data_IF_475573155911
#
_entry.id   IF_475573155911
#
_cell.length_a   1.000
_cell.length_b   1.000
_cell.length_c   1.000
_cell.angle_alpha   90.00
_cell.angle_beta   90.00
_cell.angle_gamma   90.00
#
_symmetry.space_group_name_H-M   'P 1'
#
loop_
_entity.id
_entity.type
_entity.pdbx_description
1 polymer ?
#
# COMPACT_ATOMS: atom_id res chain seq x y z
N UNK A 1 -18.18 9.08 -9.23
CA UNK A 1 -17.56 9.07 -7.74
C UNK A 1 -16.79 10.26 -7.40
N UNK A 2 -17.27 10.95 -6.32
CA UNK A 2 -16.46 11.56 -5.84
C UNK A 2 -15.04 11.45 -4.75
N UNK A 3 -13.85 11.85 -5.15
CA UNK A 3 -12.94 11.55 -4.42
C UNK A 3 -12.82 12.72 -3.33
N UNK A 4 -11.96 11.79 -1.83
CA UNK A 4 -12.02 12.77 -0.65
C UNK A 4 -11.55 13.94 -1.05
N UNK A 5 -11.87 15.47 -0.85
CA UNK A 5 -11.21 16.50 -1.00
C UNK A 5 -9.59 16.61 -0.27
N UNK A 6 -9.32 17.69 -0.94
CA UNK A 6 -7.70 17.94 -0.67
C UNK A 6 -7.78 18.32 0.97
N UNK A 7 -8.16 19.08 1.52
CA UNK A 7 -8.66 19.46 2.76
C UNK A 7 -8.77 18.41 3.90
N UNK A 8 -9.06 17.16 3.58
CA UNK A 8 -9.10 15.97 4.22
C UNK A 8 -7.55 15.89 4.31
N UNK A 9 -6.76 15.72 3.74
CA UNK A 9 -5.14 15.21 3.56
C UNK A 9 -4.58 16.87 4.34
N UNK A 10 -4.71 17.77 4.63
CA UNK A 10 -4.01 19.16 4.88
C UNK A 10 -4.38 19.30 6.61
N UNK A 11 -4.28 17.70 6.73
CA UNK A 11 -4.42 17.66 8.67
C UNK A 11 -3.23 16.75 8.87
N UNK A 12 -2.60 16.93 9.72
CA UNK A 12 -1.32 15.72 10.63
C UNK A 12 -1.86 14.07 10.22
N UNK A 13 -0.54 13.81 9.84
CA UNK A 13 -1.54 12.41 9.26
C UNK A 13 -1.54 11.46 10.43
N UNK A 14 -1.44 11.56 11.79
CA UNK A 14 -1.75 10.72 13.03
C UNK A 14 -3.47 11.52 13.17
N UNK A 15 -3.71 12.56 12.56
CA UNK A 15 -5.74 12.36 12.72
C UNK A 15 -5.84 11.52 11.55
N UNK A 16 -5.18 11.93 10.09
CA UNK A 16 -5.82 11.38 8.92
C UNK A 16 -5.87 9.88 8.63
N UNK A 17 -4.77 9.07 9.31
CA UNK A 17 -4.81 7.76 8.85
C UNK A 17 -5.79 6.86 9.98
N UNK A 18 -6.41 7.13 10.98
CA UNK A 18 -7.89 6.09 11.42
C UNK A 18 -8.76 6.73 10.70
N UNK A 19 -8.95 7.83 9.89
CA UNK A 19 -10.21 8.35 8.85
C UNK A 19 -9.96 7.94 7.95
N UNK A 20 -8.98 7.35 7.44
CA UNK A 20 -8.44 6.84 6.07
C UNK A 20 -9.41 5.22 6.26
N UNK A 21 -9.52 4.94 7.57
CA UNK A 21 -10.01 3.49 7.46
C UNK A 21 -11.02 2.97 6.97
N UNK A 22 -11.62 2.21 6.21
CA UNK A 22 -12.89 2.26 5.59
C UNK A 22 -13.44 2.94 4.44
N UNK A 23 -12.04 3.96 3.96
CA UNK A 23 -12.28 4.74 2.56
C UNK A 23 -11.25 3.82 1.89
N UNK A 24 -11.79 3.84 0.63
CA UNK A 24 -11.22 2.74 -0.63
C UNK A 24 -10.34 3.42 -1.19
N UNK A 25 -9.61 3.02 -1.60
CA UNK A 25 -8.47 3.42 -2.91
C UNK A 25 -8.39 2.45 -3.96
N UNK A 26 -9.05 3.44 -4.85
CA UNK A 26 -9.26 2.91 -6.71
C UNK A 26 -7.96 2.74 -7.60
N UNK A 27 -7.24 1.91 -8.49
CA UNK A 27 -6.61 2.60 -9.45
C UNK A 27 -7.75 1.88 -10.64
N UNK A 28 -7.77 2.83 -11.44
CA UNK A 28 -8.16 2.05 -13.21
C UNK A 28 -7.31 2.34 -14.04
N UNK A 29 -7.08 1.26 -14.59
CA UNK A 29 -6.48 0.83 -15.91
C UNK A 29 -6.58 0.84 -16.52
N UNK A 30 -6.40 0.61 -17.99
CA UNK A 30 -7.14 -0.46 -19.37
C UNK A 30 -7.06 -1.80 -18.84
N UNK A 31 -6.88 -2.14 -18.42
CA UNK A 31 -6.93 -3.11 -18.23
C UNK A 31 -8.65 -3.33 -16.84
N UNK A 32 -8.56 -2.50 -16.33
CA UNK A 32 -10.19 -2.38 -15.95
C UNK A 32 -9.83 -2.11 -14.19
N UNK A 33 -10.88 -1.40 -13.88
CA UNK A 33 -10.70 -0.76 -12.16
C UNK A 33 -10.53 -2.21 -11.29
N UNK A 34 -9.78 -1.46 -10.11
CA UNK A 34 -9.61 -2.64 -8.86
C UNK A 34 -9.78 -1.56 -7.63
N UNK A 35 -10.54 -1.72 -6.87
CA UNK A 35 -10.89 -0.79 -5.54
C UNK A 35 -10.94 -1.62 -4.16
N UNK A 36 -10.19 -0.98 -3.23
CA UNK A 36 -9.58 -1.72 -1.90
C UNK A 36 -10.06 -1.09 -0.63
N UNK A 37 -10.87 -1.72 -0.09
CA UNK A 37 -11.41 -0.77 1.41
C UNK A 37 -9.92 -0.93 2.40
N UNK A 38 -10.00 -0.23 2.48
CA UNK A 38 -8.44 0.41 3.48
C UNK A 38 -9.06 0.16 5.12
N UNK A 39 -7.96 -1.01 5.32
CA UNK A 39 -8.30 -1.89 6.63
C UNK A 39 -7.07 -1.19 7.71
N UNK A 40 -6.06 -1.24 7.01
CA UNK A 40 -4.25 -0.84 8.00
C UNK A 40 -3.15 0.19 7.28
N UNK A 41 -3.28 1.30 8.07
CA UNK A 41 -2.40 2.03 8.19
C UNK A 41 -1.56 2.59 8.87
N UNK A 42 -0.26 3.40 8.35
CA UNK A 42 0.74 4.07 9.55
C UNK A 42 1.06 5.27 9.26
N UNK A 43 0.84 6.20 10.27
CA UNK A 43 1.07 7.39 10.17
C UNK A 43 2.80 7.69 10.45
N UNK A 44 3.52 8.57 9.60
CA UNK A 44 4.66 9.04 9.81
C UNK A 44 5.01 10.59 9.41
N UNK A 45 5.37 11.31 10.80
CA UNK A 45 5.01 13.04 11.20
C UNK A 45 6.08 13.52 10.31
N UNK A 46 6.51 12.96 9.06
CA UNK A 46 8.03 13.78 8.43
C UNK A 46 9.16 14.11 9.64
N UNK A 47 9.89 15.52 9.28
CA UNK A 47 11.16 15.26 10.19
C UNK A 47 10.85 15.43 11.56
N UNK A 48 9.86 15.33 12.29
CA UNK A 48 9.83 14.86 13.53
C UNK A 48 9.49 13.59 14.04
N UNK A 49 9.89 12.89 13.24
CA UNK A 49 9.74 11.22 13.44
C UNK A 49 11.14 10.73 12.65
N UNK A 50 11.83 9.66 13.48
CA UNK A 50 13.07 9.03 13.16
C UNK A 50 12.58 8.11 12.48
N UNK A 51 11.09 7.59 12.35
CA UNK A 51 11.19 6.62 11.65
C UNK A 51 10.48 7.02 10.07
N UNK A 52 10.45 7.82 9.79
CA UNK A 52 10.10 9.26 8.35
C UNK A 52 10.90 9.12 7.61
N UNK A 53 11.21 8.44 6.28
CA UNK A 53 11.90 8.53 5.31
C UNK A 53 12.47 10.21 5.03
N UNK A 54 10.94 11.27 5.63
CA UNK A 54 11.99 12.60 5.86
C UNK A 54 12.50 13.36 6.79
N UNK A 55 12.82 11.94 7.96
CA UNK A 55 13.80 12.76 9.11
C UNK A 55 14.79 13.62 8.91
N UNK A 56 15.85 12.91 8.03
CA UNK A 56 16.81 13.23 7.55
C UNK A 56 16.52 14.81 6.20
N UNK A 57 15.52 15.03 6.34
CA UNK A 57 15.39 16.27 5.43
C UNK A 57 15.06 15.84 3.78
N UNK A 58 14.70 17.14 2.70
CA UNK A 58 14.37 16.38 1.23
C UNK A 58 15.50 15.93 0.58
N UNK A 59 14.96 14.79 0.32
CA UNK A 59 15.94 14.17 -1.15
C UNK A 59 15.35 13.82 -2.72
N UNK A 60 15.47 14.17 -3.56
CA UNK A 60 15.61 13.56 -4.37
C UNK A 60 14.38 12.20 -4.59
N UNK A 61 14.20 11.03 -3.98
CA UNK A 61 13.65 10.22 -3.15
C UNK A 61 12.00 10.41 -2.66
N UNK A 62 12.62 11.16 -1.82
CA UNK A 62 11.40 11.67 -0.93
C UNK A 62 10.68 13.05 -1.30
N UNK A 63 10.70 13.92 -2.77
CA UNK A 63 10.55 15.45 -2.93
C UNK A 63 9.54 14.91 -2.58
N UNK A 64 8.54 14.07 -3.17
CA UNK A 64 6.94 14.18 -3.35
C UNK A 64 6.38 14.33 -1.76
N UNK A 65 7.18 13.85 -0.44
CA UNK A 65 6.22 14.12 0.75
C UNK A 65 6.26 15.18 0.87
N UNK A 66 7.22 15.89 0.55
CA UNK A 66 7.20 17.55 0.61
C UNK A 66 6.43 18.72 -0.15
N UNK A 67 5.76 17.61 -0.89
CA UNK A 67 4.65 18.40 -1.62
C UNK A 67 3.29 18.70 -1.10
N UNK A 68 2.08 18.96 -1.63
CA UNK A 68 1.07 19.55 -1.48
C UNK A 68 0.68 18.14 -1.05
N UNK A 69 -0.84 18.12 0.06
CA UNK A 69 -1.29 17.39 0.79
C UNK A 69 -1.91 16.29 -0.14
N UNK A 70 -2.49 14.89 -0.76
CA UNK A 70 -3.19 14.28 -1.03
C UNK A 70 -2.55 13.96 -2.54
N UNK A 71 -1.20 13.81 -2.44
CA UNK A 71 -0.08 13.12 -3.43
C UNK A 71 0.35 11.46 -2.94
N UNK A 72 0.22 10.91 -4.03
CA UNK A 72 0.82 9.98 -3.62
C UNK A 72 2.34 9.99 -4.06
N UNK A 73 2.89 9.15 -2.78
CA UNK A 73 4.07 9.14 -2.79
C UNK A 73 4.73 7.65 -2.63
N UNK A 74 5.17 7.27 -3.89
CA UNK A 74 5.24 5.71 -4.35
C UNK A 74 6.77 5.71 -4.21
N UNK A 75 7.28 4.52 -3.20
CA UNK A 75 8.98 4.09 -3.40
C UNK A 75 9.24 2.57 -3.39
N UNK A 76 9.89 2.46 -3.73
CA UNK A 76 10.83 1.18 -4.40
C UNK A 76 11.32 0.64 -3.24
N UNK A 77 11.19 -0.40 -2.80
CA UNK A 77 11.68 -1.05 -0.95
C UNK A 77 12.24 -2.67 -1.22
N UNK A 78 13.71 -2.85 -1.01
CA UNK A 78 14.21 -3.97 -0.51
C UNK A 78 14.39 -4.52 -1.86
N UNK A 79 14.56 -4.00 -3.39
CA UNK A 79 14.70 -4.39 -4.67
C UNK A 79 13.65 -4.38 -5.14
N UNK A 80 12.43 -5.07 -4.37
CA UNK A 80 11.39 -6.08 -4.82
C UNK A 80 10.01 -5.04 -5.02
N UNK A 81 9.37 -4.53 -4.17
CA UNK A 81 8.49 -4.24 -3.89
C UNK A 81 8.17 -2.59 -4.06
N UNK A 82 6.90 -2.21 -4.30
CA UNK A 82 6.21 -0.44 -3.96
C UNK A 82 5.62 -0.30 -2.52
N UNK A 83 5.61 0.59 -1.77
CA UNK A 83 4.69 0.74 -1.10
C UNK A 83 4.41 2.50 -1.62
N UNK A 84 2.92 2.63 -1.15
CA UNK A 84 2.20 4.28 -1.62
C UNK A 84 1.73 4.61 0.12
N UNK A 85 2.07 5.60 0.22
CA UNK A 85 1.93 6.60 1.00
C UNK A 85 0.72 7.95 0.94
N UNK A 86 0.47 8.19 1.24
CA UNK A 86 -0.45 9.12 0.94
C UNK A 86 0.05 10.59 1.89
N UNK A 87 0.12 11.67 1.08
CA UNK A 87 0.93 12.97 1.93
C UNK A 87 -0.04 13.90 2.40
N UNK A 88 0.32 14.24 3.76
CA UNK A 88 -0.20 15.16 4.41
C UNK A 88 0.13 16.03 5.02
N UNK A 89 -0.58 17.15 5.39
CA UNK A 89 -0.10 18.28 5.58
C UNK A 89 0.18 19.52 4.78
N UNK A 90 0.65 20.58 5.12
CA UNK A 90 0.95 21.82 3.99
C UNK A 90 2.19 21.42 3.74
N UNK A 91 2.48 21.85 2.15
CA UNK A 91 3.89 21.40 1.82
C UNK A 91 4.78 22.02 2.33
N UNK A 92 5.97 20.92 2.49
CA UNK A 92 7.47 21.40 3.82
C UNK A 92 7.37 20.57 4.75
N UNK A 93 5.95 20.03 5.60
CA UNK A 93 5.57 19.25 6.70
C UNK A 93 6.41 18.24 6.35
N UNK A 94 6.27 17.17 5.29
CA UNK A 94 6.57 16.31 4.83
C UNK A 94 5.88 14.89 5.40
N UNK A 95 5.03 15.21 6.05
CA UNK A 95 3.83 14.14 6.94
C UNK A 95 2.94 13.65 5.83
N UNK A 96 3.12 12.19 5.97
CA UNK A 96 2.23 10.83 5.16
C UNK A 96 1.69 9.66 5.84
N UNK A 97 1.14 9.14 5.02
CA UNK A 97 0.11 8.00 5.96
C UNK A 97 0.56 6.81 4.40
N UNK A 98 1.14 6.06 5.65
CA UNK A 98 1.38 4.35 4.44
C UNK A 98 -0.03 3.29 4.75
N UNK A 99 -0.11 3.32 3.10
CA UNK A 99 -1.34 2.08 2.92
C UNK A 99 -0.74 0.59 3.18
N UNK A 100 -1.37 -0.11 4.08
CA UNK A 100 -0.71 -1.15 4.53
C UNK A 100 -1.66 -2.37 3.88
N UNK A 101 -3.14 -2.10 4.25
CA UNK A 101 -3.86 -3.51 3.53
C UNK A 101 -5.44 -3.02 3.68
N UNK A 102 -5.87 -3.84 3.20
CA UNK A 102 -7.25 -3.40 2.49
C UNK A 102 -8.18 -4.92 1.95
N UNK A 103 -9.58 -4.88 2.46
CA UNK A 103 -10.43 -5.61 1.37
C UNK A 103 -10.32 -5.38 -0.03
N UNK A 104 -10.29 -6.21 -1.25
CA UNK A 104 -10.68 -5.54 -2.04
C UNK A 104 -12.20 -6.00 -2.31
N UNK A 105 -13.09 -4.75 -2.78
CA UNK A 105 -14.50 -4.75 -2.89
C UNK A 105 -14.37 -4.79 -4.33
N UNK A 106 -14.03 -4.48 -5.54
CA UNK A 106 -14.68 -4.49 -7.05
C UNK A 106 -12.89 -5.14 -7.61
N UNK A 107 -13.55 -5.87 -8.57
CA UNK A 107 -12.04 -5.93 -9.44
C UNK A 107 -11.14 -7.15 -8.92
N UNK A 108 -12.11 -8.20 -7.97
CA UNK A 108 -11.11 -9.05 -8.13
C UNK A 108 -10.12 -10.12 -8.44
N UNK A 109 -11.01 -10.74 -9.55
CA UNK A 109 -10.03 -11.10 -10.57
C UNK A 109 -8.93 -10.33 -11.22
N UNK A 110 -9.07 -9.08 -11.62
CA UNK A 110 -7.93 -8.59 -11.99
C UNK A 110 -6.90 -8.63 -10.67
N UNK A 111 -7.12 -8.50 -9.59
CA UNK A 111 -6.18 -8.06 -8.36
C UNK A 111 -5.37 -9.84 -8.44
N UNK A 112 -6.25 -10.54 -8.55
CA UNK A 112 -5.71 -11.89 -8.71
C UNK A 112 -4.28 -12.28 -9.62
N UNK A 113 -5.21 -11.94 -11.06
CA UNK A 113 -4.11 -12.01 -12.26
C UNK A 113 -3.02 -10.96 -11.90
N UNK A 114 -2.59 -10.16 -11.57
CA UNK A 114 -1.58 -9.26 -11.24
C UNK A 114 -1.50 -9.72 -9.84
N UNK A 115 -1.35 -10.41 -8.81
CA UNK A 115 -0.75 -10.91 -7.76
C UNK A 115 -0.38 -11.99 -8.32
N UNK A 116 -0.45 -12.85 -9.53
CA UNK A 116 -0.28 -14.25 -10.03
C UNK A 116 1.10 -13.51 -11.00
N UNK A 117 1.03 -12.96 -11.86
CA UNK A 117 2.36 -12.25 -12.88
C UNK A 117 3.47 -12.02 -11.99
N UNK A 118 3.18 -11.44 -10.65
CA UNK A 118 4.08 -10.97 -10.26
C UNK A 118 4.58 -11.99 -9.20
N UNK A 119 4.66 -13.01 -8.97
CA UNK A 119 5.50 -14.12 -8.07
C UNK A 119 6.39 -15.09 -8.90
N UNK A 120 5.70 -14.99 -10.44
CA UNK A 120 6.64 -16.05 -11.28
C UNK A 120 7.87 -14.81 -12.22
N UNK A 121 7.30 -13.56 -12.18
CA UNK A 121 8.58 -13.02 -12.10
C UNK A 121 9.90 -12.83 -11.29
N UNK A 122 9.42 -13.09 -10.13
CA UNK A 122 10.47 -12.96 -8.82
C UNK A 122 11.12 -14.48 -8.80
N UNK A 123 10.20 -15.68 -9.41
CA UNK A 123 10.85 -16.97 -9.30
C UNK A 123 11.81 -17.11 -10.59
N UNK A 124 11.71 -16.29 -11.33
CA UNK A 124 12.45 -16.54 -12.62
C UNK A 124 13.98 -16.33 -13.29
N UNK A 125 14.42 -15.04 -12.12
CA UNK A 125 15.55 -14.56 -12.34
C UNK A 125 16.59 -15.61 -11.35
N UNK A 126 16.59 -16.76 -10.90
CA UNK A 126 17.88 -17.28 -10.40
C UNK A 126 18.02 -18.41 -11.29
N UNK A 127 17.22 -18.78 -11.87
CA UNK A 127 17.95 -20.00 -13.23
C UNK A 127 17.75 -19.89 -14.53
N UNK A 128 18.31 -19.01 -15.44
CA UNK A 128 18.80 -18.32 -16.28
C UNK A 128 20.38 -17.74 -16.43
N UNK A 129 20.96 -19.04 -16.12
CA UNK A 129 22.25 -19.42 -16.97
C UNK A 129 22.24 -20.86 -18.16
N UNK A 130 22.32 -20.36 -18.68
CA UNK A 130 22.40 -21.58 -19.58
C UNK A 130 21.11 -22.52 -20.17
N UNK A 131 20.46 -21.70 -21.26
CA UNK A 131 20.30 -23.38 -22.60
C UNK A 131 19.06 -22.09 -23.80
N UNK A 132 19.68 -21.94 -24.76
CA UNK A 132 18.73 -21.52 -25.75
C UNK A 132 17.39 -22.67 -26.37
N UNK A 133 16.59 -22.28 -26.52
CA UNK A 133 15.59 -23.38 -26.43
C UNK A 133 13.70 -23.02 -26.96
N UNK A 134 13.60 -22.71 -27.61
CA UNK A 134 12.26 -22.02 -28.29
C UNK A 134 11.43 -23.25 -28.01
N UNK A 135 10.45 -23.11 -27.17
CA UNK A 135 9.17 -23.90 -26.84
C UNK A 135 8.63 -22.52 -26.44
N UNK A 136 7.33 -22.41 -27.23
CA UNK A 136 6.08 -22.55 -26.70
C UNK A 136 5.68 -22.98 -25.34
N UNK A 137 5.64 -22.08 -24.18
CA UNK A 137 4.67 -22.61 -22.92
C UNK A 137 3.56 -22.42 -22.83
N UNK A 138 2.43 -23.42 -23.52
CA UNK A 138 0.92 -23.63 -23.20
C UNK A 138 1.17 -23.51 -21.49
N UNK A 139 2.11 -24.60 -20.85
CA UNK A 139 2.58 -24.99 -19.71
C UNK A 139 2.50 -23.75 -18.34
N UNK A 140 3.00 -22.43 -18.90
CA UNK A 140 2.96 -21.69 -18.00
C UNK A 140 1.90 -20.91 -17.84
N UNK A 141 1.20 -21.04 -18.39
CA UNK A 141 -0.29 -20.17 -18.30
C UNK A 141 -1.06 -21.23 -17.42
N UNK A 142 -1.32 -22.59 -17.68
CA UNK A 142 -2.21 -23.30 -16.65
C UNK A 142 -1.72 -23.55 -15.16
N UNK A 143 0.04 -23.08 -14.88
CA UNK A 143 0.67 -23.03 -13.40
C UNK A 143 0.27 -21.65 -13.20
N UNK A 144 0.05 -20.51 -14.12
CA UNK A 144 -0.34 -19.46 -13.18
C UNK A 144 -1.55 -18.97 -13.55
N UNK A 145 -2.68 -19.97 -13.54
CA UNK A 145 -4.31 -19.76 -13.60
C UNK A 145 -4.01 -20.65 -12.19
N UNK A 146 -3.56 -21.88 -11.46
CA UNK A 146 -3.78 -22.85 -10.68
C UNK A 146 -3.03 -21.47 -9.43
N UNK A 147 -1.74 -21.36 -9.37
CA UNK A 147 -1.84 -20.54 -8.36
C UNK A 147 -2.34 -19.28 -7.73
N UNK A 148 -3.36 -18.52 -9.18
CA UNK A 148 -3.96 -17.43 -9.24
C UNK A 148 -5.55 -17.88 -8.24
N UNK A 149 -5.47 -19.24 -8.27
CA UNK A 149 -7.00 -19.76 -7.56
C UNK A 149 -6.81 -20.11 -6.11
N UNK A 150 -5.43 -20.68 -5.80
CA UNK A 150 -5.16 -20.73 -4.26
C UNK A 150 -4.87 -19.45 -3.46
N UNK A 151 -5.01 -18.65 -4.42
CA UNK A 151 -4.80 -16.93 -3.17
C UNK A 151 -6.08 -16.72 -2.96
N UNK A 152 -5.89 -16.96 -1.34
CA UNK A 152 -7.13 -16.33 -0.52
C UNK A 152 -8.00 -14.85 -0.69
N UNK A 153 -8.64 -14.35 -1.03
CA UNK A 153 -9.04 -13.48 -1.11
C UNK A 153 -8.75 -12.44 -0.05
N UNK A 154 -8.87 -12.76 1.27
CA UNK A 154 -8.39 -11.91 2.28
C UNK A 154 -6.63 -11.89 1.94
N UNK A 155 -5.99 -12.20 1.51
CA UNK A 155 -4.53 -12.04 1.14
C UNK A 155 -4.31 -11.31 -0.48
N UNK A 156 -4.98 -11.26 -1.02
CA UNK A 156 -4.40 -10.11 -1.84
C UNK A 156 -4.24 -8.94 -1.96
N UNK A 157 -4.36 -7.90 -1.14
CA UNK A 157 -4.17 -6.38 -0.41
C UNK A 157 -3.88 -6.53 0.88
N UNK A 158 -2.91 -7.55 1.43
CA UNK A 158 -2.75 -8.31 2.89
C UNK A 158 -1.43 -7.50 3.22
N UNK A 159 -0.87 -6.70 3.83
CA UNK A 159 0.18 -6.06 3.76
C UNK A 159 0.74 -5.03 2.41
N UNK A 160 1.67 -3.74 2.55
CA UNK A 160 1.82 -2.83 1.63
C UNK A 160 2.14 -3.28 0.45
N UNK A 161 3.18 -4.35 0.04
CA UNK A 161 3.56 -4.51 -0.84
C UNK A 161 2.34 -5.48 -1.93
N UNK A 162 2.15 -6.04 -1.03
CA UNK A 162 0.45 -7.23 -2.00
C UNK A 162 -0.34 -6.14 -2.02
N UNK A 163 -0.68 -4.97 -1.79
CA UNK A 163 -1.85 -3.98 -2.13
C UNK A 163 -1.46 -2.96 -3.07
N UNK A 164 0.09 -2.39 -3.30
CA UNK A 164 0.33 -1.79 -4.47
C UNK A 164 0.37 -3.04 -5.64
N UNK A 165 0.92 -4.57 -5.76
CA UNK A 165 0.89 -5.60 -6.37
C UNK A 165 -0.76 -5.41 -6.63
N UNK A 166 -2.05 -5.78 -6.19
CA UNK A 166 -3.21 -6.18 -6.11
C UNK A 166 -3.60 -4.72 -7.07
N UNK A 167 -3.23 -3.23 -6.78
CA UNK A 167 -3.61 -2.42 -7.23
C UNK A 167 -2.74 -1.96 -8.81
N UNK A 168 -1.43 -2.50 -9.16
CA UNK A 168 -1.02 -2.48 -9.66
C UNK A 168 -0.23 -0.83 -9.69
N UNK A 169 -0.14 -0.35 -8.54
CA UNK A 169 0.80 0.69 -8.36
C UNK A 169 2.32 0.15 -8.43
N UNK A 170 2.85 1.66 -8.87
CA UNK A 170 4.06 0.97 -9.17
C UNK A 170 4.85 2.79 -9.15
N UNK A 171 6.39 2.85 -10.06
CA UNK A 171 6.62 4.23 -9.86
C UNK A 171 6.04 5.32 -10.52
N UNK A 172 5.07 5.20 -11.60
CA UNK A 172 4.57 5.74 -12.46
C UNK A 172 3.40 6.43 -11.75
N UNK A 173 3.03 6.02 -10.35
CA UNK A 173 2.11 7.20 -10.13
C UNK A 173 2.61 7.96 -8.11
N UNK A 174 4.28 7.66 -8.59
CA UNK A 174 4.61 8.52 -7.43
C UNK A 174 4.27 10.40 -7.76
N UNK A 175 3.90 10.87 -7.48
CA UNK A 175 3.45 12.29 -7.40
C UNK A 175 1.60 12.47 -8.29
N UNK A 176 1.06 11.36 -7.84
CA UNK A 176 -0.07 11.30 -8.66
C UNK A 176 -1.10 11.67 -7.74
N UNK A 177 -2.07 12.79 -8.28
CA UNK A 177 -3.12 13.70 -7.32
C UNK A 177 -4.36 12.41 -7.15
N UNK A 178 -4.42 12.34 -5.48
CA UNK A 178 -5.78 11.19 -5.38
C UNK A 178 -7.16 11.91 -4.89
N UNK A 179 -7.15 13.11 -4.92
CA UNK A 179 -8.03 14.13 -4.85
C UNK A 179 -8.53 14.63 -6.13
N UNK A 180 -8.13 13.87 -7.52
CA UNK A 180 -8.59 15.05 -8.85
C UNK A 180 -9.64 13.77 -9.07
N UNK A 181 -10.86 13.94 -9.98
CA UNK A 181 -11.89 12.81 -10.32
C UNK A 181 -11.16 12.01 -11.67
N UNK A 182 -10.55 13.36 -12.38
CA UNK A 182 -10.08 12.73 -13.65
C UNK A 182 -8.63 11.54 -12.78
N UNK A 183 -7.79 11.48 -12.08
CA UNK A 183 -6.72 10.67 -11.74
C UNK A 183 -6.96 9.31 -11.43
N UNK A 184 -6.06 8.33 -12.94
CA UNK A 184 -6.38 7.24 -11.96
C UNK A 184 -6.32 6.15 -11.05
N UNK A 185 -5.61 7.06 -10.12
CA UNK A 185 -5.72 6.65 -8.35
C UNK A 185 -6.22 7.63 -7.70
N UNK A 186 -7.21 6.94 -6.95
CA UNK A 186 -8.22 8.35 -6.31
C UNK A 186 -8.62 7.08 -4.95
N UNK A 187 -8.95 7.73 -3.66
CA UNK A 187 -9.38 7.55 -2.71
C UNK A 187 -10.42 8.16 -2.40
N UNK A 188 -11.50 7.79 -2.26
CA UNK A 188 -13.00 8.05 -1.89
C UNK A 188 -13.75 7.42 -0.41
N UNK A 189 -15.01 7.89 -0.30
CA UNK A 189 -15.40 7.00 1.18
C UNK A 189 -16.73 6.50 0.81
N UNK A 190 -16.52 4.79 0.88
CA UNK A 190 -16.99 3.91 0.76
C UNK A 190 -18.78 4.45 0.63
N UNK A 191 -19.16 4.17 -0.38
CA UNK A 191 -20.91 4.52 -0.62
C UNK A 191 -21.60 3.32 0.13
N UNK A 192 -22.07 3.41 1.40
CA UNK A 192 -23.27 2.82 1.91
C UNK A 192 -24.40 3.05 1.37
N UNK A 193 -25.01 1.36 0.67
CA UNK A 193 -26.24 1.51 -0.32
C UNK A 193 -27.40 1.83 0.51
N UNK A 194 -28.49 2.44 -0.17
CA UNK A 194 -29.36 2.92 0.70
C UNK A 194 -29.99 1.95 1.27
N UNK A 195 -30.10 1.92 2.60
CA UNK A 195 -31.03 0.55 3.37
C UNK A 195 -30.18 0.05 4.35
N UNK A 196 -29.16 0.29 4.60
CA UNK A 196 -28.40 0.00 5.79
C UNK A 196 -27.49 1.41 6.57
N UNK A 197 -28.40 1.92 7.14
CA UNK A 197 -28.15 2.65 8.11
C UNK A 197 -26.91 2.09 9.36
N UNK A 198 -26.07 1.60 8.74
CA UNK A 198 -24.53 1.57 9.16
C UNK A 198 -24.56 3.33 9.45
N UNK A 199 -25.14 4.04 10.39
CA UNK A 199 -24.10 5.58 11.10
C UNK A 199 -22.79 4.65 10.92
N UNK A 200 -21.63 6.16 10.82
CA UNK A 200 -20.54 5.70 11.06
C UNK A 200 -20.15 4.70 12.50
N UNK A 201 -20.86 4.05 12.45
CA UNK A 201 -21.00 3.31 13.76
C UNK A 201 -19.95 2.93 14.11
N UNK A 202 -18.99 3.36 15.12
CA UNK A 202 -17.58 2.89 15.93
C UNK A 202 -17.04 1.92 15.35
N UNK A 203 -16.49 2.01 14.13
CA UNK A 203 -15.48 1.13 13.57
C UNK A 203 -14.48 0.61 14.91
N UNK A 204 -14.28 -0.05 15.34
CA UNK A 204 -13.45 -0.98 16.31
C UNK A 204 -11.98 -0.85 16.20
N UNK A 205 -11.61 0.67 15.96
CA UNK A 205 -10.19 0.85 15.45
C UNK A 205 -9.38 1.05 16.48
N UNK A 206 -8.01 -0.11 16.48
CA UNK A 206 -7.07 -0.57 17.61
C UNK A 206 -5.92 0.54 16.99
N UNK A 207 -4.81 1.17 17.86
CA UNK A 207 -3.79 1.48 17.60
C UNK A 207 -2.30 0.52 18.04
N UNK A 208 -1.16 0.86 17.23
CA UNK A 208 -0.25 0.46 18.26
C UNK A 208 0.90 0.13 17.38
N UNK A 209 2.29 -0.19 17.71
CA UNK A 209 3.57 -0.06 17.00
C UNK A 209 3.54 -0.57 15.79
N UNK A 210 4.02 0.49 14.49
CA UNK A 210 4.75 0.20 13.21
C UNK A 210 5.34 -0.80 12.81
N UNK A 211 5.25 -1.44 12.11
CA UNK A 211 5.95 -2.66 11.21
C UNK A 211 7.17 -2.21 10.97
N UNK A 212 8.44 -3.05 11.12
CA UNK A 212 9.19 -3.39 10.78
C UNK A 212 10.15 -2.04 10.69
N UNK A 213 9.61 -1.21 11.60
CA UNK A 213 10.07 0.42 12.38
C UNK A 213 11.85 0.37 12.93
N UNK A 214 12.62 0.54 12.69
CA UNK A 214 13.68 0.82 14.13
C UNK A 214 14.24 1.81 15.13
N UNK A 215 13.29 3.04 14.63
CA UNK A 215 13.74 4.06 15.39
C UNK A 215 11.74 4.47 15.81
N UNK A 216 11.75 5.04 16.94
CA UNK A 216 10.38 5.28 17.47
C UNK A 216 9.35 4.40 16.81
N UNK A 217 9.98 2.99 17.83
CA UNK A 217 8.98 1.65 17.20
C UNK A 217 7.86 1.45 18.57
N UNK A 218 8.17 2.08 19.78
CA UNK A 218 6.76 1.90 20.19
C UNK A 218 5.52 2.82 20.43
N UNK A 219 5.96 4.03 19.14
CA UNK A 219 5.21 4.78 18.80
C UNK A 219 3.74 4.05 18.59
N UNK A 220 2.97 4.39 18.76
CA UNK A 220 1.19 3.65 18.61
C UNK A 220 1.02 4.18 17.21
N UNK A 221 1.35 4.61 15.79
CA UNK A 221 0.77 5.18 14.52
C UNK A 221 0.76 4.19 13.56
N UNK A 222 0.41 3.07 14.16
CA UNK A 222 -0.17 1.65 12.79
C UNK A 222 -1.55 1.92 13.81
N UNK A 223 -2.62 2.13 12.31
CA UNK A 223 -4.00 2.10 12.97
C UNK A 223 -5.03 0.84 12.21
N UNK A 224 -5.62 0.12 12.72
CA UNK A 224 -5.98 -1.07 11.71
C UNK A 224 -8.08 -1.43 12.35
N UNK A 225 -8.42 -1.84 11.74
CA UNK A 225 -9.87 -2.18 11.80
C UNK A 225 -9.51 -3.79 12.64
N UNK A 226 -10.26 -3.69 13.99
CA UNK A 226 -10.02 -4.80 14.94
C UNK A 226 -11.11 -6.11 14.12
N UNK A 227 -10.02 -7.01 14.17
CA UNK A 227 -10.93 -8.53 13.91
C UNK A 227 -11.03 -8.77 12.65
N UNK A 228 -10.36 -7.43 11.69
CA UNK A 228 -10.47 -7.83 10.04
C UNK A 228 -9.28 -9.06 9.62
N UNK A 229 -9.99 -9.83 8.70
CA UNK A 229 -8.83 -10.49 8.33
C UNK A 229 -7.63 -10.19 7.10
N UNK A 230 -7.98 -9.04 6.90
CA UNK A 230 -6.83 -8.31 6.11
C UNK A 230 -5.90 -7.67 6.74
N UNK A 231 -5.84 -7.36 7.89
CA UNK A 231 -5.29 -6.95 8.54
C UNK A 231 -3.82 -7.41 8.90
N UNK A 232 -2.71 -7.08 8.30
CA UNK A 232 -1.46 -7.85 8.01
C UNK A 232 -0.85 -8.56 9.80
N UNK A 233 -0.33 -9.47 10.01
CA UNK A 233 0.15 -9.34 11.10
C UNK A 233 1.54 -8.83 11.78
N UNK A 234 2.00 -8.30 12.97
CA UNK A 234 2.81 -7.48 13.10
C UNK A 234 4.09 -8.12 13.46
N UNK A 235 5.00 -7.65 12.59
CA UNK A 235 6.48 -8.06 12.76
C UNK A 235 7.33 -6.92 13.17
N UNK A 236 8.00 -6.94 14.26
CA UNK A 236 9.00 -6.03 14.52
C UNK A 236 10.39 -6.25 14.08
N UNK A 237 11.01 -4.83 13.66
CA UNK A 237 12.35 -5.03 13.37
C UNK A 237 13.11 -5.79 13.91
N UNK A 238 14.08 -6.30 13.27
CA UNK A 238 14.99 -7.46 13.93
C UNK A 238 16.21 -6.98 13.12
N UNK A 239 17.23 -6.53 13.95
CA UNK A 239 18.58 -6.50 13.44
C UNK A 239 19.32 -7.37 12.43
N UNK A 240 19.56 -6.93 11.45
CA UNK A 240 20.34 -8.30 10.76
C UNK A 240 21.76 -8.56 11.28
N UNK A 241 21.64 -10.00 11.75
CA UNK A 241 23.22 -10.08 11.93
C UNK A 241 23.88 -9.97 10.70
N UNK A 242 25.68 -9.11 11.01
CA UNK A 242 26.28 -9.31 10.26
C UNK A 242 26.61 -10.59 10.37
N UNK A 243 27.07 -11.35 9.30
CA UNK A 243 28.19 -12.45 9.21
C UNK A 243 29.33 -11.63 9.28
N UNK A 244 30.00 -11.88 10.44
CA UNK A 244 31.43 -12.21 10.31
C UNK A 244 32.11 -12.81 9.37
N UNK A 245 32.46 -12.73 8.15
CA UNK A 245 33.86 -12.74 7.56
C UNK A 245 34.74 -12.37 8.46
N UNK A 246 34.74 -14.49 8.97
CA UNK A 246 36.48 -14.61 9.10
C UNK A 246 37.71 -14.44 8.23
N UNK A 247 38.58 -13.92 8.47
CA UNK A 247 39.48 -13.58 7.34
C UNK A 247 40.32 -15.43 7.29
#
# INVERSE_FOLDING_TARGET
VTPIPREFFARPSVQVAPDLLGCVLEHETAEGLVAVELTEVEAYAGQSDPASHAYRGRTARNAVMFGPPGHAYVYFTYGMHFCVNLVCQDADNASAVLLRAGRVIEGEELARARRARRTHKAGGDHDRAGQDGAGQDSAGQDRASQDSAALATRDLARGPARLCQALDIDRSLDGADVCTAGSPLRVRRRQTGAGTNVRSGQRNIRSGPRVGVSAAADVPWRFWLDGDPTVSAYRPWVARRRKLVTP
#
